data_IF_911414327036
#
_entry.id   IF_911414327036
#
_cell.length_a   1.000
_cell.length_b   1.000
_cell.length_c   1.000
_cell.angle_alpha   90.00
_cell.angle_beta   90.00
_cell.angle_gamma   90.00
#
_symmetry.space_group_name_H-M   'P 1'
#
loop_
_entity.id
_entity.type
_entity.pdbx_description
1 polymer ?
#
# COMPACT_ATOMS: atom_id res chain seq x y z
N UNK A 1 12.16 -64.53 7.53
CA UNK A 1 13.10 -63.65 8.69
C UNK A 1 12.26 -62.60 8.40
N UNK A 2 11.37 -61.80 9.30
CA UNK A 2 11.05 -60.73 9.38
C UNK A 2 11.24 -59.70 10.39
N UNK A 3 11.81 -58.52 9.91
CA UNK A 3 12.52 -57.89 10.80
C UNK A 3 11.18 -57.04 11.78
N UNK A 4 11.44 -56.95 13.20
CA UNK A 4 10.42 -56.48 14.05
C UNK A 4 9.98 -55.25 13.60
N UNK A 5 9.06 -54.90 14.13
CA UNK A 5 8.69 -53.71 14.35
C UNK A 5 8.66 -52.83 15.41
N UNK A 6 9.70 -52.08 15.86
CA UNK A 6 9.86 -51.33 17.07
C UNK A 6 8.83 -50.46 16.93
N UNK A 7 8.38 -50.47 18.50
CA UNK A 7 7.26 -49.15 18.67
C UNK A 7 8.06 -48.18 19.08
N UNK A 8 7.84 -47.06 18.68
CA UNK A 8 8.66 -45.99 19.20
C UNK A 8 7.55 -44.97 20.23
N UNK A 9 7.28 -46.08 21.44
CA UNK A 9 6.37 -45.67 22.58
C UNK A 9 7.27 -44.49 23.54
N UNK A 10 7.73 -43.61 22.62
CA UNK A 10 8.25 -42.65 23.42
C UNK A 10 8.28 -41.12 23.23
N UNK A 11 7.94 -40.62 22.05
CA UNK A 11 7.91 -38.56 21.86
C UNK A 11 6.82 -38.16 22.64
N UNK A 12 6.98 -37.28 24.00
CA UNK A 12 6.01 -36.96 25.07
C UNK A 12 5.30 -35.65 23.85
N UNK A 13 3.94 -35.77 23.82
CA UNK A 13 3.31 -34.81 23.03
C UNK A 13 3.48 -33.39 23.67
N UNK A 14 3.96 -33.43 24.72
CA UNK A 14 5.07 -31.79 24.80
C UNK A 14 6.39 -31.55 24.75
N UNK A 15 6.55 -32.56 23.80
CA UNK A 15 7.79 -32.27 23.17
C UNK A 15 8.14 -31.72 21.87
N UNK A 16 6.73 -31.72 21.70
CA UNK A 16 6.48 -30.44 20.59
C UNK A 16 5.99 -29.29 21.28
N UNK A 17 6.93 -28.72 22.22
CA UNK A 17 7.48 -27.55 23.25
C UNK A 17 7.08 -26.41 21.86
N UNK A 18 5.95 -25.92 21.87
CA UNK A 18 6.13 -24.38 21.42
C UNK A 18 7.41 -24.39 20.77
N UNK A 19 7.16 -24.17 19.47
CA UNK A 19 7.64 -22.88 18.15
C UNK A 19 6.77 -21.27 18.55
N UNK A 20 7.57 -20.84 19.59
CA UNK A 20 6.85 -19.53 19.93
C UNK A 20 6.28 -19.53 18.35
N UNK A 21 5.23 -18.58 18.65
CA UNK A 21 5.17 -17.60 17.40
C UNK A 21 6.02 -16.38 17.44
N UNK A 22 7.55 -16.70 16.79
CA UNK A 22 7.69 -16.15 15.50
C UNK A 22 7.64 -16.31 14.59
N UNK A 23 6.14 -15.57 14.35
CA UNK A 23 5.63 -15.10 13.21
C UNK A 23 6.50 -13.65 12.98
N UNK A 24 7.72 -14.46 12.75
CA UNK A 24 9.01 -13.94 11.43
C UNK A 24 8.25 -13.27 10.40
N UNK A 25 7.39 -12.27 10.49
CA UNK A 25 7.15 -11.52 9.11
C UNK A 25 7.84 -11.54 8.58
N UNK A 26 7.45 -12.65 7.15
CA UNK A 26 7.91 -12.84 5.78
C UNK A 26 9.08 -11.46 5.54
N UNK A 27 10.18 -12.23 5.46
CA UNK A 27 11.14 -10.85 5.26
C UNK A 27 10.46 -10.25 3.74
N UNK A 28 9.82 -11.04 2.63
CA UNK A 28 8.85 -10.70 1.88
C UNK A 28 8.09 -9.54 2.11
N UNK A 29 7.44 -9.62 2.95
CA UNK A 29 6.35 -8.95 3.16
C UNK A 29 6.75 -7.18 3.59
N UNK A 30 8.29 -7.13 4.71
CA UNK A 30 8.43 -6.14 4.55
C UNK A 30 9.54 -5.66 3.41
N UNK A 31 10.17 -6.44 2.12
CA UNK A 31 10.57 -6.27 1.20
C UNK A 31 9.27 -5.74 0.20
N UNK A 32 8.08 -6.03 0.31
CA UNK A 32 6.95 -5.63 -0.52
C UNK A 32 6.99 -4.44 0.00
N UNK A 33 6.85 -4.31 0.81
CA UNK A 33 5.72 -2.82 1.78
C UNK A 33 7.05 -1.51 1.52
N UNK A 34 8.15 -1.99 1.50
CA UNK A 34 9.19 -0.66 1.34
C UNK A 34 9.17 -0.93 -0.13
N UNK A 35 9.76 -1.54 -0.98
CA UNK A 35 9.35 -2.03 -2.61
C UNK A 35 8.38 -1.12 -2.87
N UNK A 36 6.99 -1.10 -2.73
CA UNK A 36 5.59 -0.03 -3.01
C UNK A 36 5.84 0.84 -2.52
N UNK A 37 6.45 1.43 -1.60
CA UNK A 37 6.45 2.59 -1.58
C UNK A 37 6.90 3.47 -1.86
N UNK A 38 8.52 3.01 -2.28
CA UNK A 38 9.80 3.70 -3.36
C UNK A 38 8.81 3.69 -4.38
N UNK A 39 8.29 2.79 -5.17
CA UNK A 39 7.79 2.73 -6.74
C UNK A 39 6.37 3.97 -6.52
N UNK A 40 5.71 3.90 -5.73
CA UNK A 40 4.76 5.17 -5.47
C UNK A 40 5.41 6.46 -5.53
N UNK A 41 6.47 6.64 -4.86
CA UNK A 41 7.51 7.96 -4.21
C UNK A 41 8.37 7.94 -5.74
N UNK A 42 8.62 7.13 -6.49
CA UNK A 42 9.47 7.20 -7.83
C UNK A 42 8.22 8.03 -8.80
N UNK A 43 7.07 7.04 -8.81
CA UNK A 43 6.10 7.76 -9.58
C UNK A 43 5.58 9.35 -9.59
N UNK A 44 5.45 9.47 -8.21
CA UNK A 44 5.50 10.82 -7.86
C UNK A 44 6.12 11.98 -8.09
N UNK A 45 8.08 11.62 -8.06
CA UNK A 45 8.54 12.37 -8.03
C UNK A 45 8.58 12.23 -9.70
N UNK A 46 8.51 11.69 -10.71
CA UNK A 46 8.18 11.67 -11.85
C UNK A 46 6.66 12.12 -12.33
N UNK A 47 6.17 12.82 -12.17
CA UNK A 47 4.96 13.24 -11.90
C UNK A 47 5.10 14.56 -11.39
N UNK A 48 6.00 14.89 -10.32
CA UNK A 48 6.19 16.42 -9.89
C UNK A 48 6.97 16.81 -10.99
N UNK A 49 8.22 16.15 -11.41
CA UNK A 49 9.41 16.74 -12.89
C UNK A 49 8.08 17.12 -13.85
N UNK A 50 7.47 15.90 -14.41
CA UNK A 50 6.56 16.04 -15.44
C UNK A 50 5.63 17.52 -15.15
N UNK A 51 4.95 17.75 -13.81
CA UNK A 51 4.27 18.52 -14.03
C UNK A 51 4.60 20.22 -13.99
N UNK A 52 5.97 20.15 -13.44
CA UNK A 52 7.13 21.70 -13.53
C UNK A 52 7.59 21.71 -15.28
N UNK A 53 7.37 20.83 -15.94
CA UNK A 53 7.65 20.85 -17.62
C UNK A 53 6.07 20.95 -18.32
N UNK A 54 5.10 20.80 -17.52
CA UNK A 54 3.86 20.88 -18.64
C UNK A 54 3.52 22.30 -18.54
N UNK A 55 3.23 23.16 -19.81
CA UNK A 55 2.68 23.97 -20.33
C UNK A 55 1.53 24.42 -19.55
N UNK A 56 1.17 26.16 -18.77
CA UNK A 56 0.10 26.48 -18.18
C UNK A 56 -1.30 26.30 -18.74
N UNK A 57 -1.18 26.24 -20.19
CA UNK A 57 -2.49 25.85 -20.96
C UNK A 57 -2.47 24.74 -21.61
N UNK A 58 -2.01 23.49 -20.40
CA UNK A 58 -2.14 22.02 -21.07
C UNK A 58 -3.77 21.39 -20.37
N UNK A 59 -4.42 21.38 -21.88
CA UNK A 59 -6.48 20.94 -22.21
C UNK A 59 -6.44 19.88 -21.41
N UNK A 60 -5.63 19.14 -20.89
CA UNK A 60 -6.13 17.82 -20.36
C UNK A 60 -5.56 18.34 -18.82
N UNK A 61 -6.38 16.64 -18.06
CA UNK A 61 -6.20 16.64 -16.54
C UNK A 61 -4.54 16.37 -16.62
N UNK A 62 -4.14 16.99 -15.56
CA UNK A 62 -2.69 17.53 -15.04
C UNK A 62 -2.37 17.06 -13.92
N UNK A 63 -3.79 17.01 -12.83
CA UNK A 63 -3.59 16.63 -11.76
C UNK A 63 -4.43 15.21 -11.29
N UNK A 64 -5.08 15.33 -11.61
CA UNK A 64 -5.45 13.15 -11.16
C UNK A 64 -4.62 12.71 -10.89
N UNK A 65 -3.35 12.72 -11.88
CA UNK A 65 -2.46 11.18 -11.31
C UNK A 65 -1.62 11.78 -10.29
N UNK A 66 -1.47 12.66 -10.28
CA UNK A 66 -0.87 12.99 -8.70
C UNK A 66 -1.91 12.95 -7.27
N UNK A 67 -3.23 13.32 -7.62
CA UNK A 67 -4.01 13.26 -6.46
C UNK A 67 -3.82 11.82 -6.16
N UNK A 68 -3.99 10.68 -7.43
CA UNK A 68 -4.26 9.45 -7.54
C UNK A 68 -2.89 8.69 -6.91
N UNK A 69 -1.68 9.19 -6.63
CA UNK A 69 -0.65 8.82 -6.24
C UNK A 69 -0.71 9.17 -4.88
N UNK A 70 -0.80 10.74 -4.43
CA UNK A 70 -0.78 10.75 -3.09
C UNK A 70 -1.81 9.86 -2.32
N UNK A 71 -2.83 9.84 -2.86
CA UNK A 71 -3.73 8.82 -1.95
C UNK A 71 -3.40 7.37 -1.78
N UNK A 72 -2.86 6.93 -2.92
CA UNK A 72 -2.02 5.75 -2.77
C UNK A 72 -1.05 5.38 -2.01
N UNK A 73 -0.42 6.68 -2.16
CA UNK A 73 0.89 6.42 -1.07
C UNK A 73 0.28 6.70 0.41
N UNK A 74 -0.30 7.37 0.93
CA UNK A 74 -1.52 7.88 2.11
C UNK A 74 -1.83 6.08 2.36
N UNK A 75 -2.42 5.93 1.78
CA UNK A 75 -3.36 4.23 1.86
C UNK A 75 -2.28 3.70 2.01
N UNK A 76 -0.98 3.09 1.00
CA UNK A 76 -0.28 2.36 1.79
C UNK A 76 0.15 2.79 2.90
N UNK A 77 0.77 3.55 3.34
CA UNK A 77 1.22 4.13 4.73
C UNK A 77 0.43 3.67 5.90
N UNK A 78 -0.65 3.74 5.43
CA UNK A 78 -2.04 3.47 7.02
C UNK A 78 -1.94 2.04 7.05
N UNK A 79 -1.92 1.52 5.65
CA UNK A 79 -2.02 -0.25 6.24
C UNK A 79 -0.77 -0.77 6.47
N UNK A 80 0.08 -0.27 6.03
CA UNK A 80 1.13 -1.57 5.59
C UNK A 80 2.25 -1.02 6.62
N UNK A 81 1.96 0.09 8.07
CA UNK A 81 3.30 0.37 8.78
C UNK A 81 2.05 0.50 10.19
N UNK A 82 2.69 -0.35 11.15
CA UNK A 82 2.48 -0.28 12.59
C UNK A 82 2.51 0.96 12.92
N UNK A 83 1.95 1.83 13.36
CA UNK A 83 2.11 3.54 13.79
C UNK A 83 1.65 3.35 15.35
N UNK A 84 2.28 4.46 16.25
CA UNK A 84 1.68 4.91 17.37
C UNK A 84 -0.19 4.88 17.39
N UNK A 85 -1.01 4.73 18.31
CA UNK A 85 -2.39 4.93 18.16
C UNK A 85 -2.77 6.29 17.89
N UNK A 86 -1.86 7.32 18.20
CA UNK A 86 -2.47 8.56 17.51
C UNK A 86 -2.11 8.78 15.98
N UNK A 87 -1.13 8.41 15.89
CA UNK A 87 -0.33 8.27 14.47
C UNK A 87 -1.28 8.08 13.53
N UNK A 88 -1.75 6.74 13.43
CA UNK A 88 -2.50 5.81 13.12
C UNK A 88 -3.77 6.03 12.61
N UNK A 89 -4.66 7.16 13.83
CA UNK A 89 -5.72 7.67 13.84
C UNK A 89 -6.09 8.90 12.97
N UNK A 90 -4.61 9.67 12.64
CA UNK A 90 -4.60 10.62 11.57
C UNK A 90 -4.52 10.18 10.34
N UNK A 91 -3.32 9.29 10.72
CA UNK A 91 -3.24 8.37 9.06
C UNK A 91 -4.25 8.16 8.12
N UNK A 92 -5.24 7.60 9.17
CA UNK A 92 -6.72 6.78 8.58
C UNK A 92 -7.41 8.14 7.98
N UNK A 93 -7.53 8.91 9.33
CA UNK A 93 -8.17 10.36 8.27
C UNK A 93 -8.11 11.05 7.25
N UNK A 94 -6.39 11.02 6.96
CA UNK A 94 -5.98 11.44 5.84
C UNK A 94 -5.66 10.43 4.87
N UNK A 95 -5.59 8.85 4.97
CA UNK A 95 -6.29 8.29 3.93
C UNK A 95 -7.73 8.20 3.76
N UNK A 96 -8.61 8.31 4.56
CA UNK A 96 -10.18 8.61 4.02
C UNK A 96 -10.21 9.72 3.14
N UNK A 97 -9.64 10.58 4.31
CA UNK A 97 -9.65 12.71 3.10
C UNK A 97 -9.30 12.23 1.80
N UNK A 98 -7.72 11.40 1.49
CA UNK A 98 -7.34 11.65 -0.01
C UNK A 98 -7.79 10.56 -1.00
N UNK A 99 -8.79 9.59 -0.04
CA UNK A 99 -9.60 9.07 -1.22
C UNK A 99 -10.88 9.09 -1.56
N UNK A 100 -11.49 10.17 -0.58
CA UNK A 100 -12.41 10.94 -0.85
C UNK A 100 -12.37 11.98 -1.70
N UNK A 101 -10.99 12.70 -1.62
CA UNK A 101 -10.64 13.40 -2.25
C UNK A 101 -10.24 13.06 -4.07
N UNK A 102 -10.14 11.91 -4.02
CA UNK A 102 -9.43 11.35 -5.45
C UNK A 102 -10.74 10.96 -6.29
N UNK A 103 -11.70 10.29 -4.99
CA UNK A 103 -12.99 9.68 -6.22
C UNK A 103 -13.94 11.40 -6.63
N UNK A 104 -14.12 12.45 -5.28
CA UNK A 104 -14.68 13.64 -6.11
C UNK A 104 -13.94 13.87 -7.15
N UNK A 105 -12.47 13.96 -7.13
CA UNK A 105 -12.04 14.44 -8.76
C UNK A 105 -12.57 13.76 -9.32
N UNK A 106 -12.33 12.39 -9.42
CA UNK A 106 -12.61 11.37 -10.61
C UNK A 106 -13.72 11.57 -11.07
N UNK A 107 -14.90 11.60 -10.20
CA UNK A 107 -16.43 11.89 -10.60
C UNK A 107 -16.95 13.06 -11.25
N UNK A 108 -16.28 14.14 -10.30
CA UNK A 108 -16.71 15.34 -10.26
C UNK A 108 -16.05 16.56 -10.81
N UNK A 109 -15.07 16.90 -10.05
CA UNK A 109 -14.12 17.83 -10.23
C UNK A 109 -13.23 17.79 -12.19
N UNK A 110 -12.84 17.25 -12.22
CA UNK A 110 -12.06 16.22 -13.28
C UNK A 110 -12.59 16.08 -14.44
N UNK A 111 -13.76 15.96 -14.87
CA UNK A 111 -14.64 16.15 -16.13
C UNK A 111 -15.77 17.12 -15.98
N UNK A 112 -15.94 18.25 -15.28
CA UNK A 112 -16.03 20.27 -14.73
C UNK A 112 -14.66 20.32 -15.07
N UNK A 113 -13.80 20.17 -14.79
CA UNK A 113 -12.27 20.93 -15.76
C UNK A 113 -11.60 20.88 -16.68
N UNK A 114 -12.25 19.64 -16.90
CA UNK A 114 -11.78 18.81 -18.23
C UNK A 114 -12.69 18.48 -18.52
N UNK A 115 -13.49 18.53 -19.14
CA UNK A 115 -14.44 18.11 -19.90
C UNK A 115 -13.71 17.15 -21.25
N UNK A 116 -13.68 16.25 -21.23
CA UNK A 116 -13.06 15.19 -22.17
C UNK A 116 -14.35 15.14 -22.69
N UNK A 117 -13.74 16.04 -24.27
CA UNK A 117 -14.49 16.76 -25.45
C UNK A 117 -15.33 15.04 -25.81
N UNK A 118 -16.22 15.62 -25.74
CA UNK A 118 -17.50 14.58 -25.81
C UNK A 118 -17.81 14.24 -27.71
N UNK A 119 -16.46 14.08 -28.00
CA UNK A 119 -16.86 13.82 -29.86
C UNK A 119 -18.31 13.07 -30.01
#
# INVERSE_FOLDING_TARGET
MEPALVPDDGIPLNSRLSVPPTEQGHPQGALYRHGMLVVFLGIFGYYVHWLANVPPHYPYDRYGLGILTVSLVLNHLTFSFRWSRRTSRVMRVFSFGGLALAVIWLVWLGPHLFPLARS
#
